data_IF_052428387200
#
_entry.id   IF_052428387200
#
_cell.length_a   1.000
_cell.length_b   1.000
_cell.length_c   1.000
_cell.angle_alpha   90.00
_cell.angle_beta   90.00
_cell.angle_gamma   90.00
#
_symmetry.space_group_name_H-M   'P 1'
#
loop_
_entity.id
_entity.type
_entity.pdbx_description
1 polymer ?
#
# COMPACT_ATOMS: atom_id res chain seq x y z
N UNK A 1 -7.52 -8.38 -23.54
CA UNK A 1 -6.27 -7.86 -22.67
C UNK A 1 -5.72 -6.97 -23.53
N UNK A 2 -5.70 -5.38 -23.58
CA UNK A 2 -5.39 -4.70 -24.24
C UNK A 2 -5.73 -3.31 -24.17
N UNK A 3 -6.36 -3.04 -22.86
CA UNK A 3 -7.36 -1.90 -23.05
C UNK A 3 -6.69 -0.47 -22.47
N UNK A 4 -4.98 -0.88 -21.65
CA UNK A 4 -4.31 -0.12 -21.01
C UNK A 4 -3.07 0.55 -21.29
N UNK A 5 -2.39 -0.13 -22.57
CA UNK A 5 -1.19 -0.41 -22.99
C UNK A 5 0.42 -0.41 -21.75
N UNK A 6 -0.04 -1.71 -21.42
CA UNK A 6 0.64 -2.40 -20.37
C UNK A 6 0.88 -3.57 -21.21
N UNK A 7 2.23 -4.00 -20.78
CA UNK A 7 2.65 -5.60 -21.73
C UNK A 7 1.86 -6.59 -20.46
N UNK A 8 1.61 -7.94 -21.01
CA UNK A 8 1.09 -8.81 -20.38
C UNK A 8 2.33 -9.31 -18.86
N UNK A 9 3.42 -8.79 -19.33
CA UNK A 9 4.49 -8.87 -18.19
C UNK A 9 4.14 -8.11 -16.99
N UNK A 10 4.29 -6.60 -17.64
CA UNK A 10 3.82 -5.68 -16.29
C UNK A 10 2.81 -5.71 -15.56
N UNK A 11 1.68 -6.79 -16.32
CA UNK A 11 0.05 -6.71 -15.55
C UNK A 11 0.53 -7.77 -14.54
N UNK A 12 1.16 -9.01 -14.65
CA UNK A 12 1.22 -10.40 -14.45
C UNK A 12 2.27 -9.60 -12.90
N UNK A 13 3.19 -8.69 -13.47
CA UNK A 13 3.85 -8.35 -11.89
C UNK A 13 3.30 -7.41 -11.07
N UNK A 14 2.69 -6.84 -11.85
CA UNK A 14 1.56 -6.08 -10.97
C UNK A 14 0.01 -6.82 -10.28
N UNK A 15 -0.42 -7.82 -10.66
CA UNK A 15 -1.40 -9.18 -10.43
C UNK A 15 -0.43 -9.73 -9.01
N UNK A 16 1.02 -10.01 -9.06
CA UNK A 16 1.49 -10.68 -7.95
C UNK A 16 1.55 -9.88 -6.50
N UNK A 17 1.73 -8.52 -6.80
CA UNK A 17 1.61 -7.31 -5.36
C UNK A 17 0.00 -7.39 -5.13
N UNK A 18 -0.77 -7.19 -6.14
CA UNK A 18 -2.08 -6.86 -5.63
C UNK A 18 -2.61 -7.87 -4.35
N UNK A 19 -1.92 -9.12 -5.09
CA UNK A 19 -2.79 -10.67 -4.07
C UNK A 19 -2.08 -10.67 -2.48
N UNK A 20 -1.33 -9.65 -2.36
CA UNK A 20 -0.64 -9.71 -0.82
C UNK A 20 -1.73 -8.82 -0.06
N UNK A 21 -1.71 -9.64 0.88
CA UNK A 21 -2.66 -8.63 2.11
C UNK A 21 -2.14 -9.43 3.51
N UNK A 22 -2.07 -9.24 4.67
CA UNK A 22 -1.44 -9.88 6.11
C UNK A 22 -1.69 -8.56 6.94
N UNK A 23 -0.97 -9.27 8.42
CA UNK A 23 -0.52 -8.84 9.27
C UNK A 23 0.67 -7.09 9.06
N UNK A 24 0.00 -6.03 9.11
CA UNK A 24 0.61 -4.59 8.69
C UNK A 24 2.20 -5.09 9.18
N UNK A 25 3.12 -5.27 10.02
CA UNK A 25 4.49 -5.37 10.19
C UNK A 25 5.33 -6.39 9.78
N UNK A 26 4.34 -7.36 9.85
CA UNK A 26 4.98 -8.69 8.59
C UNK A 26 5.09 -8.45 6.68
N UNK A 27 4.24 -7.68 6.55
CA UNK A 27 4.22 -7.33 5.20
C UNK A 27 5.06 -6.03 5.17
N UNK A 28 4.88 -5.53 5.50
CA UNK A 28 5.80 -3.81 5.94
C UNK A 28 7.16 -4.63 5.49
N UNK A 29 7.73 -5.34 6.75
CA UNK A 29 9.19 -6.14 6.41
C UNK A 29 8.91 -6.85 4.84
N UNK A 30 8.47 -7.17 4.28
CA UNK A 30 8.44 -8.12 3.11
C UNK A 30 8.72 -7.44 1.93
N UNK A 31 8.08 -6.03 2.09
CA UNK A 31 8.26 -4.90 1.04
C UNK A 31 9.33 -4.24 1.52
N UNK A 32 9.80 -4.17 2.62
CA UNK A 32 11.09 -3.64 2.86
C UNK A 32 12.75 -4.60 3.13
N UNK A 33 12.32 -5.34 1.93
CA UNK A 33 13.17 -6.78 2.17
C UNK A 33 13.94 -6.55 1.01
N UNK A 34 15.36 -6.06 1.15
CA UNK A 34 16.82 -6.18 0.29
C UNK A 34 15.97 -6.90 -1.23
N UNK A 35 16.49 -5.73 -2.38
CA UNK A 35 16.17 -6.40 -3.57
C UNK A 35 14.77 -6.31 -3.91
N UNK A 36 13.84 -5.89 -3.13
CA UNK A 36 12.57 -5.24 -3.46
C UNK A 36 12.16 -4.06 -4.62
N UNK A 37 11.87 -4.44 -5.11
CA UNK A 37 11.41 -3.48 -6.59
C UNK A 37 11.07 -2.51 -5.80
N UNK A 38 9.72 -2.10 -4.73
CA UNK A 38 10.10 -0.91 -3.87
C UNK A 38 10.87 -0.04 -3.41
N UNK A 39 11.64 -0.56 -2.99
CA UNK A 39 13.05 0.13 -2.83
C UNK A 39 14.01 1.06 -4.19
N UNK A 40 13.34 1.09 -5.03
CA UNK A 40 13.91 0.98 -6.68
C UNK A 40 13.59 2.91 -6.47
N UNK A 41 12.61 3.03 -5.77
CA UNK A 41 11.57 4.30 -6.70
C UNK A 41 11.71 5.08 -4.40
N UNK A 42 12.36 6.10 -4.86
CA UNK A 42 11.96 7.36 -3.84
C UNK A 42 10.74 7.03 -2.86
N UNK A 43 9.85 7.50 -4.07
CA UNK A 43 8.24 7.74 -3.32
C UNK A 43 7.57 7.17 -2.54
N UNK A 44 7.75 5.59 -3.14
CA UNK A 44 7.75 4.55 -2.63
C UNK A 44 7.95 4.02 -1.65
N UNK A 45 9.76 4.52 -1.04
CA UNK A 45 10.54 4.31 -0.02
C UNK A 45 9.84 5.02 1.16
N UNK A 46 9.67 5.99 0.77
CA UNK A 46 8.60 7.19 1.77
C UNK A 46 7.48 6.93 2.46
N UNK A 47 6.92 6.70 1.09
CA UNK A 47 5.94 5.76 1.60
C UNK A 47 5.71 4.88 2.44
N UNK A 48 6.57 4.20 2.21
CA UNK A 48 7.02 2.28 3.61
C UNK A 48 7.38 3.11 4.76
N UNK A 49 7.82 4.40 4.63
CA UNK A 49 8.21 4.83 6.20
C UNK A 49 7.72 5.56 7.04
N UNK A 50 6.45 5.95 6.15
CA UNK A 50 5.18 6.32 6.60
C UNK A 50 4.53 5.80 7.30
N UNK A 51 4.26 4.12 6.55
CA UNK A 51 3.84 2.93 6.69
C UNK A 51 4.43 2.51 8.41
N UNK A 52 5.59 2.55 8.45
CA UNK A 52 6.43 1.92 9.32
C UNK A 52 6.26 2.84 11.01
N UNK A 53 5.70 4.33 10.75
CA UNK A 53 6.26 5.07 11.75
C UNK A 53 4.35 4.97 11.97
N UNK A 54 3.21 4.56 10.96
CA UNK A 54 2.17 4.19 11.60
C UNK A 54 1.66 2.81 12.42
N UNK A 55 2.40 2.01 12.07
CA UNK A 55 2.12 0.50 12.46
C UNK A 55 2.87 0.50 13.64
N UNK A 56 3.87 0.92 13.82
CA UNK A 56 4.56 1.00 14.98
C UNK A 56 3.63 2.24 16.66
N UNK A 57 2.98 2.76 15.80
CA UNK A 57 2.09 3.59 16.56
C UNK A 57 1.09 2.67 16.90
N UNK A 58 0.15 2.13 15.80
CA UNK A 58 -0.71 1.42 16.12
C UNK A 58 -0.27 -0.10 17.19
N UNK A 59 0.84 -0.03 16.88
CA UNK A 59 1.59 -1.33 18.15
C UNK A 59 1.51 -1.20 19.54
N UNK A 60 2.02 0.11 19.41
CA UNK A 60 2.58 0.54 20.84
C UNK A 60 0.98 0.89 21.81
N UNK A 61 -0.29 1.48 20.23
CA UNK A 61 -1.84 1.48 20.79
C UNK A 61 -2.26 0.21 21.39
N UNK A 62 -1.59 -1.07 21.02
CA UNK A 62 -3.10 -2.05 21.16
C UNK A 62 -3.86 -2.22 20.19
N UNK A 63 -3.60 -1.42 19.31
CA UNK A 63 -4.72 -1.63 18.40
C UNK A 63 -4.22 -2.13 16.76
N UNK A 64 -3.29 -2.78 16.38
CA UNK A 64 -2.80 -3.01 15.49
C UNK A 64 -3.30 -4.23 14.75
N UNK A 65 -3.97 -4.99 15.76
CA UNK A 65 -4.50 -6.47 16.02
C UNK A 65 -5.75 -6.36 14.77
N UNK A 66 -6.63 -5.10 15.03
CA UNK A 66 -7.70 -4.88 14.36
C UNK A 66 -7.35 -3.97 12.65
N UNK A 67 -6.01 -4.05 12.29
CA UNK A 67 -5.24 -3.87 10.62
C UNK A 67 -4.97 -4.87 9.64
N UNK A 68 -5.59 -4.87 8.82
CA UNK A 68 -4.79 -5.44 7.82
C UNK A 68 -4.14 -4.58 6.90
N UNK A 69 -2.94 -4.91 6.16
CA UNK A 69 -2.15 -4.54 5.29
C UNK A 69 -2.77 -4.85 3.74
N UNK A 70 -3.19 -4.10 2.87
CA UNK A 70 -4.42 -4.66 1.58
C UNK A 70 -3.62 -3.96 0.93
N UNK A 71 -2.43 -4.40 -0.07
CA UNK A 71 -2.24 -4.03 -1.88
C UNK A 71 -2.95 -3.66 -2.69
N UNK A 72 -4.46 -4.55 -2.63
CA UNK A 72 -5.82 -4.66 -3.30
C UNK A 72 -6.68 -3.78 -3.64
N UNK A 73 -6.47 -2.52 -2.03
CA UNK A 73 -7.20 -1.66 -1.78
C UNK A 73 -6.51 -0.41 -2.70
N UNK A 74 -7.64 0.00 -3.72
CA UNK A 74 -6.77 0.90 -4.16
C UNK A 74 -8.12 2.20 -4.35
N UNK A 75 -8.10 3.12 -4.51
CA UNK A 75 -9.81 4.04 -4.59
C UNK A 75 -8.93 4.78 -5.84
N UNK A 76 -10.33 5.10 -6.79
CA UNK A 76 -10.36 5.16 -8.42
C UNK A 76 -10.24 6.60 -8.38
N UNK A 77 -9.61 7.34 -7.03
CA UNK A 77 -9.48 9.03 -6.95
C UNK A 77 -8.67 9.74 -7.05
N UNK A 78 -7.78 10.39 -7.78
CA UNK A 78 -6.35 10.83 -8.27
C UNK A 78 -6.16 11.59 -7.17
N UNK A 79 -6.98 12.02 -5.91
CA UNK A 79 -6.74 13.27 -5.19
C UNK A 79 -5.98 12.61 -3.47
N UNK A 80 -6.67 11.10 -3.42
CA UNK A 80 -5.18 10.55 -2.31
C UNK A 80 -3.87 10.46 -2.66
N UNK A 81 -2.88 11.46 -1.44
CA UNK A 81 -1.54 11.33 -1.54
C UNK A 81 -0.86 10.95 -0.63
N UNK A 82 -0.91 10.07 0.08
CA UNK A 82 -0.49 9.02 1.20
C UNK A 82 -1.56 7.68 1.30
N UNK A 83 -1.92 7.25 2.92
CA UNK A 83 -2.51 6.55 3.18
C UNK A 83 -3.80 6.03 3.31
N UNK A 84 -4.58 5.38 2.62
CA UNK A 84 -5.89 5.01 2.30
C UNK A 84 -6.43 3.86 3.36
N UNK A 85 -7.62 3.98 3.81
CA UNK A 85 -7.96 3.22 4.45
C UNK A 85 -9.64 2.98 4.27
N UNK A 86 -10.07 1.71 4.40
CA UNK A 86 -11.72 1.05 4.70
C UNK A 86 -11.75 0.13 6.02
N UNK A 87 -12.69 0.77 6.50
CA UNK A 87 -13.35 0.03 7.28
C UNK A 87 -14.64 -1.29 7.02
N UNK A 88 -14.13 -2.11 7.54
CA UNK A 88 -15.06 -3.21 7.13
C UNK A 88 -15.45 -4.02 8.07
N UNK A 89 -17.09 -4.34 7.99
CA UNK A 89 -17.77 -4.77 9.04
C UNK A 89 -17.42 -6.60 9.02
N UNK A 90 -17.25 -7.43 9.83
CA UNK A 90 -16.40 -8.57 8.97
C UNK A 90 -17.36 -9.59 10.07
N UNK A 91 -18.98 -9.84 10.19
CA UNK A 91 -19.58 -10.01 11.59
C UNK A 91 -19.10 -9.78 12.72
N UNK A 92 -18.82 -9.97 13.80
CA UNK A 92 -18.67 -9.62 15.22
C UNK A 92 -18.02 -8.50 15.08
N UNK A 93 -16.57 -8.71 14.38
CA UNK A 93 -15.34 -7.61 14.92
C UNK A 93 -15.21 -6.69 13.29
N UNK A 94 -15.00 -5.44 13.59
CA UNK A 94 -14.68 -4.51 13.06
C UNK A 94 -12.78 -4.45 12.37
N UNK A 95 -12.67 -4.70 11.16
CA UNK A 95 -11.17 -4.82 10.73
C UNK A 95 -10.71 -3.48 9.89
N UNK A 96 -9.82 -2.58 9.62
CA UNK A 96 -9.76 -1.82 9.19
C UNK A 96 -8.45 -2.12 7.92
N UNK A 97 -8.92 -2.65 6.72
CA UNK A 97 -8.29 -2.45 5.37
C UNK A 97 -7.28 -1.19 5.22
N UNK A 98 -6.11 -0.94 5.04
CA UNK A 98 -5.43 -0.02 5.06
C UNK A 98 -4.36 0.12 3.93
N UNK A 99 -4.01 0.28 3.07
CA UNK A 99 -3.58 0.83 2.09
C UNK A 99 -2.39 2.06 1.69
N UNK A 100 -2.12 2.43 0.67
CA UNK A 100 -1.08 3.58 0.01
C UNK A 100 -1.28 3.65 -1.08
N UNK A 101 -1.28 5.18 -1.79
CA UNK A 101 -1.54 5.48 -3.32
C UNK A 101 0.09 6.17 -3.26
N UNK A 102 0.71 5.83 -4.35
CA UNK A 102 1.38 6.14 -5.35
C UNK A 102 1.48 7.42 -5.80
N UNK A 103 1.96 8.44 -5.07
CA UNK A 103 1.49 10.20 -5.97
C UNK A 103 2.26 9.94 -6.92
N UNK A 104 2.38 9.94 -8.39
CA UNK A 104 3.19 10.15 -9.70
C UNK A 104 3.96 11.53 -9.92
N UNK A 105 3.18 12.33 -9.00
CA UNK A 105 3.34 14.01 -8.86
C UNK A 105 4.36 14.48 -7.89
N UNK A 106 5.39 14.44 -8.11
CA UNK A 106 6.52 15.68 -7.54
C UNK A 106 7.40 16.43 -8.50
N UNK A 107 7.23 17.25 -8.84
CA UNK A 107 7.86 17.91 -10.28
C UNK A 107 7.67 17.96 -11.57
N UNK A 108 6.62 18.40 -12.15
CA UNK A 108 6.62 18.85 -13.50
C UNK A 108 5.60 19.63 -13.94
N UNK A 109 5.35 20.51 -14.58
CA UNK A 109 4.42 21.70 -14.60
C UNK A 109 3.79 22.59 -13.78
N UNK A 110 4.90 23.38 -13.32
CA UNK A 110 4.18 24.89 -13.12
C UNK A 110 4.81 25.97 -13.86
N UNK A 111 4.82 26.85 -14.38
CA UNK A 111 5.15 27.88 -16.07
C UNK A 111 6.57 28.39 -15.61
#
# INVERSE_FOLDING_TARGET
VEEKGLTAETADRIGTFVKEKGHPLTLLSKLKQEGSAFLENAGSVDALNDLEILFNTLDKSKRLDRVVFDLSLARGLDYYTGVIFEAVFKGEAQVILMSFVFSPHSEMFLP
#
